data_IF_882320880908
#
_entry.id   IF_882320880908
#
_cell.length_a   1.000
_cell.length_b   1.000
_cell.length_c   1.000
_cell.angle_alpha   90.00
_cell.angle_beta   90.00
_cell.angle_gamma   90.00
#
_symmetry.space_group_name_H-M   'P 1'
#
loop_
_entity.id
_entity.type
_entity.pdbx_description
1 polymer ?
#
# COMPACT_ATOMS: atom_id res chain seq x y z
N UNK A 1 -26.61 6.92 6.15
CA UNK A 1 -25.88 8.49 6.85
C UNK A 1 -24.53 8.33 5.96
N UNK A 2 -24.93 8.83 4.40
CA UNK A 2 -24.19 9.46 3.79
C UNK A 2 -22.71 10.53 4.20
N UNK A 3 -22.01 9.92 4.49
CA UNK A 3 -20.35 10.44 4.82
C UNK A 3 -20.40 11.40 3.62
N UNK A 4 -20.65 12.42 3.44
CA UNK A 4 -19.59 13.68 2.49
C UNK A 4 -18.29 13.06 2.63
N UNK A 5 -17.47 13.09 1.09
CA UNK A 5 -16.90 12.52 1.17
C UNK A 5 -15.67 13.82 1.18
N UNK A 6 -14.14 13.34 2.33
CA UNK A 6 -13.83 14.57 2.97
C UNK A 6 -12.72 14.64 1.95
N UNK A 7 -13.18 16.08 1.04
CA UNK A 7 -12.13 16.58 0.08
C UNK A 7 -10.33 16.55 0.40
N UNK A 8 -10.05 15.78 1.40
CA UNK A 8 -8.93 16.37 1.91
C UNK A 8 -8.31 15.18 2.37
N UNK A 9 -7.24 14.75 2.20
CA UNK A 9 -6.67 13.06 2.63
C UNK A 9 -6.05 13.30 4.28
N UNK A 10 -7.09 12.50 4.73
CA UNK A 10 -7.39 12.41 6.30
C UNK A 10 -6.68 11.10 6.96
N UNK A 11 -6.64 10.98 7.94
CA UNK A 11 -6.61 9.22 8.96
C UNK A 11 -7.59 9.10 9.48
N UNK A 12 -8.53 10.33 9.44
CA UNK A 12 -9.98 9.62 9.84
C UNK A 12 -10.96 8.43 8.96
N UNK A 13 -10.11 8.70 7.09
CA UNK A 13 -10.46 7.88 6.56
C UNK A 13 -10.02 5.97 6.92
N UNK A 14 -9.05 6.15 8.12
CA UNK A 14 -8.21 5.10 8.15
C UNK A 14 -9.09 4.53 9.65
N UNK A 15 -9.38 3.70 9.69
CA UNK A 15 -9.62 2.84 11.21
C UNK A 15 -8.67 2.77 11.69
N UNK A 16 -8.64 2.85 13.67
CA UNK A 16 -7.28 2.85 14.10
C UNK A 16 -6.28 2.15 14.19
N UNK A 17 -6.85 0.40 13.94
CA UNK A 17 -6.12 -0.69 13.71
C UNK A 17 -5.23 -1.02 12.78
N UNK A 18 -5.52 -0.17 11.49
CA UNK A 18 -4.79 -0.28 10.59
C UNK A 18 -4.01 1.31 10.27
N UNK A 19 -3.75 2.01 10.96
CA UNK A 19 -2.96 3.34 11.72
C UNK A 19 -1.38 2.48 11.48
N UNK A 20 -0.15 3.49 11.32
CA UNK A 20 1.29 3.24 11.62
C UNK A 20 1.09 4.03 12.58
N UNK A 21 0.90 5.02 12.71
CA UNK A 21 1.15 6.01 14.43
C UNK A 21 2.51 6.83 14.15
N UNK A 22 2.70 6.73 12.88
CA UNK A 22 3.89 8.04 11.98
C UNK A 22 3.94 9.25 12.80
N UNK A 23 4.70 9.88 12.96
CA UNK A 23 4.97 11.53 13.03
C UNK A 23 4.10 12.51 12.75
N UNK A 24 3.30 13.12 13.58
CA UNK A 24 2.34 14.16 12.75
C UNK A 24 3.04 15.09 11.52
N UNK A 25 3.97 15.74 11.81
CA UNK A 25 4.80 16.39 10.85
C UNK A 25 5.04 15.78 9.23
N UNK A 26 5.44 14.20 9.33
CA UNK A 26 5.29 13.38 7.91
C UNK A 26 3.88 13.24 7.46
N UNK A 27 3.20 13.52 8.09
CA UNK A 27 1.50 13.28 7.69
C UNK A 27 0.99 14.69 7.06
N UNK A 28 1.36 15.25 7.79
CA UNK A 28 1.09 17.17 7.54
C UNK A 28 2.10 17.37 5.99
N UNK A 29 3.45 17.05 5.86
CA UNK A 29 4.07 17.02 4.81
C UNK A 29 3.75 16.50 3.54
N UNK A 30 2.96 15.42 3.73
CA UNK A 30 2.50 14.18 2.94
C UNK A 30 1.26 15.11 2.35
N UNK A 31 0.42 15.15 3.64
CA UNK A 31 -0.84 15.93 3.06
C UNK A 31 -0.79 17.58 2.08
N UNK A 32 0.37 18.11 2.48
CA UNK A 32 0.56 19.47 1.26
C UNK A 32 0.60 19.17 0.37
N UNK A 33 1.87 17.75 0.02
CA UNK A 33 2.31 17.83 -0.81
C UNK A 33 1.42 17.21 -1.72
N UNK A 34 0.60 16.43 -1.30
CA UNK A 34 -1.20 15.82 -2.16
C UNK A 34 -1.46 17.21 -2.79
N UNK A 35 -2.54 18.14 -1.41
CA UNK A 35 -2.54 19.43 -2.02
C UNK A 35 -2.02 20.66 -3.15
N UNK A 36 -1.00 20.35 -3.05
CA UNK A 36 0.27 21.31 -3.48
C UNK A 36 -0.80 20.66 -5.07
N UNK A 37 0.17 19.72 -5.29
CA UNK A 37 -0.77 18.94 -6.76
C UNK A 37 -2.23 18.72 -6.71
N UNK A 38 -3.18 19.02 -6.07
CA UNK A 38 -4.52 19.00 -6.22
C UNK A 38 -4.77 17.38 -6.24
N UNK A 39 -4.46 16.68 -5.64
CA UNK A 39 -4.68 15.63 -5.32
C UNK A 39 -5.35 15.43 -4.20
N UNK A 40 -6.26 14.71 -4.37
CA UNK A 40 -7.69 14.07 -3.37
C UNK A 40 -7.45 12.33 -3.02
N UNK A 41 -7.84 12.40 -1.80
CA UNK A 41 -7.92 10.55 -1.55
C UNK A 41 -9.67 10.07 -1.05
N UNK A 42 -10.29 9.55 -2.35
CA UNK A 42 -11.83 9.72 -1.79
C UNK A 42 -12.00 8.60 -0.88
N UNK A 43 -13.36 8.10 -0.05
CA UNK A 43 -13.88 6.67 0.08
C UNK A 43 -12.88 7.04 1.42
N UNK A 44 -13.34 5.35 2.55
CA UNK A 44 -12.66 5.02 3.93
C UNK A 44 -13.14 4.00 3.70
N UNK A 45 -11.96 3.43 4.73
CA UNK A 45 -12.21 1.79 4.80
C UNK A 45 -13.14 1.22 6.35
N UNK A 46 -13.89 0.83 5.94
CA UNK A 46 -15.12 0.57 6.62
C UNK A 46 -14.27 -0.34 8.05
N UNK A 47 -14.39 0.15 9.28
CA UNK A 47 -14.26 -1.02 10.55
C UNK A 47 -14.61 -2.35 10.44
N UNK A 48 -13.91 -3.24 10.04
CA UNK A 48 -13.87 -4.64 10.20
C UNK A 48 -13.81 -4.91 11.64
N UNK A 49 -14.79 -6.61 12.07
CA UNK A 49 -14.67 -6.87 12.95
C UNK A 49 -13.45 -7.93 13.04
N UNK A 50 -13.05 -7.92 14.27
CA UNK A 50 -11.43 -9.14 14.31
C UNK A 50 -10.22 -8.49 13.58
N UNK A 51 -9.66 -9.36 13.60
CA UNK A 51 -8.12 -9.56 12.87
C UNK A 51 -8.27 -9.72 11.35
N UNK A 52 -9.12 -9.20 10.79
CA UNK A 52 -8.59 -9.20 9.28
C UNK A 52 -7.78 -8.71 8.77
N UNK A 53 -7.10 -9.29 7.59
CA UNK A 53 -6.38 -8.65 6.35
C UNK A 53 -7.01 -8.12 5.29
N UNK A 54 -7.15 -6.84 5.12
CA UNK A 54 -7.51 -5.99 3.99
C UNK A 54 -6.54 -6.27 2.48
N UNK A 55 -7.04 -6.31 1.60
CA UNK A 55 -6.39 -6.59 0.03
C UNK A 55 -6.87 -5.25 -0.28
N UNK A 56 -6.03 -4.68 -0.86
CA UNK A 56 -6.23 -3.19 -1.66
C UNK A 56 -5.71 -3.49 -3.21
N UNK A 57 -6.48 -3.59 -4.02
CA UNK A 57 -6.17 -3.68 -5.56
C UNK A 57 -5.82 -2.56 -5.58
N UNK A 58 -4.18 -2.08 -5.92
CA UNK A 58 -3.94 -0.43 -7.33
C UNK A 58 -3.52 -0.70 -8.37
N UNK A 59 -4.62 0.02 -9.15
CA UNK A 59 -4.10 -0.12 -10.67
C UNK A 59 -4.75 0.95 -11.43
N UNK A 60 -4.73 1.51 -12.42
CA UNK A 60 -3.66 0.79 -13.16
C UNK A 60 -2.02 2.04 -12.90
N UNK A 61 -1.33 0.85 -12.76
CA UNK A 61 0.38 1.27 -12.73
C UNK A 61 1.12 1.80 -14.20
N UNK A 62 0.82 2.66 -14.36
CA UNK A 62 1.65 3.32 -15.90
C UNK A 62 2.96 3.90 -15.23
N UNK A 63 3.00 4.71 -14.27
CA UNK A 63 3.93 5.54 -13.85
C UNK A 63 4.71 5.59 -12.68
N UNK A 64 6.28 5.79 -12.60
CA UNK A 64 7.05 5.98 -11.51
C UNK A 64 6.51 7.13 -10.59
N UNK A 65 5.67 7.80 -11.29
CA UNK A 65 4.59 9.11 -10.25
C UNK A 65 3.61 8.47 -9.70
N UNK A 66 2.88 7.32 -10.10
CA UNK A 66 2.03 6.17 -9.15
C UNK A 66 2.23 6.14 -7.82
N UNK A 67 3.96 5.55 -7.62
CA UNK A 67 4.58 5.35 -6.71
C UNK A 67 4.61 6.13 -5.95
N UNK A 68 5.20 7.58 -6.59
CA UNK A 68 4.92 8.73 -5.53
C UNK A 68 3.98 9.22 -5.10
N UNK A 69 3.21 9.39 -5.82
CA UNK A 69 1.73 10.36 -5.09
C UNK A 69 1.02 8.84 -3.96
N UNK A 70 1.06 7.60 -4.55
CA UNK A 70 0.39 6.80 -3.85
C UNK A 70 1.24 6.66 -2.22
N UNK A 71 2.61 6.61 -2.45
CA UNK A 71 3.21 6.41 -1.45
C UNK A 71 2.66 7.89 -0.23
N UNK A 72 2.82 9.16 -0.72
CA UNK A 72 2.26 10.15 -0.01
C UNK A 72 1.14 9.81 0.24
N UNK A 73 0.27 9.48 -0.35
CA UNK A 73 -1.16 8.96 0.08
C UNK A 73 -1.52 8.01 1.81
N UNK A 74 -0.14 7.19 1.24
CA UNK A 74 -0.25 5.84 2.40
C UNK A 74 0.64 7.01 4.01
N UNK A 75 0.95 7.86 3.52
CA UNK A 75 1.87 8.51 4.63
C UNK A 75 0.76 9.89 5.12
N UNK A 76 0.09 10.45 3.99
CA UNK A 76 -0.95 11.58 4.72
C UNK A 76 -2.16 10.85 5.35
N UNK A 77 -2.59 9.08 5.49
CA UNK A 77 -3.73 8.30 5.56
C UNK A 77 -3.08 8.30 6.76
N UNK A 78 -1.94 7.95 7.25
CA UNK A 78 -1.36 7.43 8.39
C UNK A 78 -1.44 5.59 7.96
N UNK A 79 -1.70 5.44 6.86
CA UNK A 79 -1.88 4.19 6.93
C UNK A 79 -0.83 3.12 7.01
N UNK A 80 -1.10 2.11 7.68
CA UNK A 80 -0.09 0.62 8.28
C UNK A 80 -0.41 -0.16 6.74
N UNK A 81 0.37 -0.16 5.76
CA UNK A 81 0.33 -0.78 4.74
C UNK A 81 1.20 -2.13 4.45
N UNK A 82 1.21 -3.09 3.93
CA UNK A 82 2.30 -3.60 3.63
C UNK A 82 2.18 -3.88 1.86
N UNK A 83 3.46 -3.96 1.57
CA UNK A 83 3.06 -4.13 -0.06
C UNK A 83 4.44 -5.15 -0.66
N UNK A 84 4.75 -5.54 -1.53
CA UNK A 84 5.49 -6.32 -2.05
C UNK A 84 6.16 -5.80 -3.10
N UNK A 85 7.58 -5.24 -3.22
CA UNK A 85 8.72 -5.00 -4.15
C UNK A 85 9.67 -5.90 -4.52
N UNK A 86 10.24 -5.48 -5.88
CA UNK A 86 11.69 -6.15 -6.18
C UNK A 86 12.53 -6.42 -5.35
N UNK A 87 13.28 -7.23 -5.12
CA UNK A 87 14.68 -6.96 -3.96
C UNK A 87 15.45 -6.25 -4.44
N UNK A 88 16.26 -5.88 -5.60
CA UNK A 88 16.87 -4.55 -5.90
C UNK A 88 16.94 -3.83 -5.69
N UNK A 89 15.54 -3.09 -5.01
CA UNK A 89 15.08 -2.00 -5.13
C UNK A 89 15.30 -2.08 -3.41
N UNK A 90 14.98 -3.04 -2.74
CA UNK A 90 15.62 -2.93 -1.34
C UNK A 90 16.95 -2.87 -0.74
N UNK A 91 17.88 -2.87 -2.19
CA UNK A 91 19.58 -3.02 -1.95
C UNK A 91 20.10 -2.10 -1.64
N UNK A 92 19.31 -0.94 -1.99
CA UNK A 92 19.57 0.80 -2.34
C UNK A 92 19.67 1.23 -1.17
N UNK A 93 20.55 2.20 -0.59
CA UNK A 93 20.68 2.14 0.67
C UNK A 93 19.77 3.15 1.56
N UNK A 94 19.68 3.89 0.43
CA UNK A 94 18.33 5.20 0.72
C UNK A 94 16.57 4.75 0.48
N UNK A 95 17.20 4.10 -0.58
CA UNK A 95 15.11 3.72 -1.23
C UNK A 95 14.86 2.66 -0.21
N UNK A 96 15.70 1.37 -0.02
CA UNK A 96 15.49 0.38 0.93
C UNK A 96 15.31 0.84 2.00
N UNK A 97 15.82 1.37 2.58
CA UNK A 97 15.62 2.21 3.92
C UNK A 97 13.68 2.63 4.17
N UNK A 98 13.46 3.57 3.27
CA UNK A 98 12.39 4.16 3.19
C UNK A 98 11.36 2.91 2.49
N UNK A 99 11.95 2.18 1.67
CA UNK A 99 10.68 1.14 0.97
C UNK A 99 10.17 0.49 2.53
N UNK A 100 11.56 -0.04 2.92
CA UNK A 100 10.95 -0.65 4.32
C UNK A 100 10.10 -0.14 5.32
N UNK A 101 10.31 1.57 6.13
CA UNK A 101 9.84 2.25 6.37
C UNK A 101 8.12 2.29 6.01
N UNK A 102 7.95 2.37 5.17
CA UNK A 102 6.63 1.97 4.14
C UNK A 102 6.05 0.77 4.52
N UNK A 103 6.54 -0.41 4.53
CA UNK A 103 5.97 -1.62 4.96
C UNK A 103 6.13 -2.20 3.88
N UNK A 104 7.10 -2.16 3.05
CA UNK A 104 7.68 -3.08 1.70
C UNK A 104 8.25 -4.06 2.51
N UNK A 105 7.87 -5.37 1.76
CA UNK A 105 8.40 -6.88 1.92
C UNK A 105 9.15 -7.03 0.54
N UNK A 106 10.92 -7.15 0.50
CA UNK A 106 11.27 -7.79 -0.19
C UNK A 106 11.18 -8.93 -1.23
N UNK A 107 10.62 -9.16 -2.40
CA UNK A 107 10.73 -10.43 -2.96
C UNK A 107 11.93 -10.55 -4.11
N UNK A 108 12.59 -11.40 -4.20
CA UNK A 108 13.48 -12.06 -5.20
C UNK A 108 12.74 -13.24 -5.50
N UNK A 109 12.55 -13.26 -6.76
CA UNK A 109 11.93 -14.07 -7.77
C UNK A 109 12.59 -15.43 -8.68
N UNK A 110 14.38 -14.80 -8.21
CA UNK A 110 15.11 -15.62 -8.87
C UNK A 110 14.97 -17.66 -7.65
N UNK A 111 14.50 -17.33 -6.69
CA UNK A 111 14.57 -18.67 -5.53
C UNK A 111 13.36 -19.68 -5.89
N UNK A 112 14.12 -20.13 -6.10
CA UNK A 112 12.56 -21.63 -6.11
C UNK A 112 11.54 -21.03 -5.05
N UNK A 113 10.20 -21.51 -5.10
CA UNK A 113 9.10 -20.69 -4.52
C UNK A 113 8.70 -19.39 -3.47
N UNK A 114 9.91 -18.80 -3.77
CA UNK A 114 9.79 -17.23 -3.43
C UNK A 114 8.54 -16.80 -4.67
N UNK A 115 7.89 -16.73 -4.89
CA UNK A 115 6.94 -16.59 -6.14
C UNK A 115 5.54 -15.30 -5.01
N UNK A 116 5.56 -14.51 -5.72
CA UNK A 116 4.98 -12.88 -4.71
C UNK A 116 3.87 -13.67 -4.01
N UNK A 117 3.30 -14.82 -4.33
CA UNK A 117 2.02 -15.47 -3.94
C UNK A 117 2.60 -15.94 -2.48
N UNK A 118 3.48 -16.76 -2.89
CA UNK A 118 4.14 -17.87 -1.71
C UNK A 118 4.52 -16.81 -0.74
N UNK A 119 5.02 -15.94 -0.56
CA UNK A 119 6.03 -15.11 0.20
C UNK A 119 4.77 -13.89 0.85
N UNK A 120 3.65 -13.68 -0.02
CA UNK A 120 2.47 -13.26 0.18
C UNK A 120 2.34 -13.60 1.67
N UNK A 121 1.56 -15.26 0.63
CA UNK A 121 0.64 -15.74 2.14
C UNK A 121 1.94 -16.04 2.92
N UNK A 122 2.51 -16.80 3.25
CA UNK A 122 3.63 -16.83 4.86
C UNK A 122 3.61 -15.50 5.14
N UNK A 123 4.28 -14.44 4.77
CA UNK A 123 3.83 -12.55 5.43
C UNK A 123 2.86 -12.35 5.97
N UNK A 124 1.72 -12.82 5.69
CA UNK A 124 0.14 -12.74 5.93
C UNK A 124 -0.24 -13.27 7.08
N UNK A 125 0.12 -14.63 7.22
CA UNK A 125 0.02 -15.54 8.48
C UNK A 125 0.49 -14.99 9.38
N UNK A 126 1.62 -13.77 9.80
CA UNK A 126 2.40 -13.20 10.80
C UNK A 126 1.51 -11.88 10.55
N UNK A 127 0.82 -11.49 9.78
CA UNK A 127 0.22 -10.13 10.40
C UNK A 127 -1.02 -10.04 10.47
N UNK A 128 -1.37 -8.99 11.94
CA UNK A 128 -2.33 -9.34 12.27
C UNK A 128 -3.07 -7.99 11.79
N UNK A 129 -4.09 -8.40 11.55
CA UNK A 129 -4.91 -6.72 10.98
C UNK A 129 -4.10 -5.80 9.75
N UNK A 130 -3.35 -6.15 8.79
CA UNK A 130 -2.96 -5.33 8.10
C UNK A 130 -3.57 -5.01 6.49
N UNK A 131 -3.76 -4.01 5.69
CA UNK A 131 -3.32 -3.43 4.52
C UNK A 131 -2.46 -4.21 3.49
N UNK A 132 -3.03 -4.80 3.01
CA UNK A 132 -1.80 -5.85 1.91
C UNK A 132 -2.27 -4.62 0.30
N UNK A 133 -1.07 -3.80 -0.16
CA UNK A 133 -0.97 -3.30 -1.44
C UNK A 133 -1.11 -4.40 -2.52
N UNK A 134 -1.76 -4.39 -3.41
CA UNK A 134 -0.87 -5.14 -4.83
C UNK A 134 -1.53 -5.23 -5.58
N UNK A 135 -0.85 -4.72 -7.02
CA UNK A 135 -0.45 -4.57 -8.13
C UNK A 135 -0.93 -6.23 -8.87
N UNK A 136 -2.37 -6.11 -9.50
CA UNK A 136 -2.75 -7.30 -10.11
C UNK A 136 -2.13 -7.33 -11.59
N UNK A 137 -1.76 -6.39 -12.12
CA UNK A 137 -1.03 -5.76 -13.71
C UNK A 137 0.20 -6.43 -13.40
N UNK A 138 1.19 -6.75 -12.16
CA UNK A 138 2.34 -7.07 -12.30
C UNK A 138 3.47 -6.61 -13.01
N UNK A 139 3.04 -5.40 -13.98
CA UNK A 139 3.49 -4.61 -15.26
C UNK A 139 3.43 -3.72 -14.92
N UNK A 140 4.09 -2.71 -15.90
CA UNK A 140 3.63 -1.17 -16.17
C UNK A 140 3.37 -1.10 -17.33
N UNK A 141 3.46 -2.18 -18.34
CA UNK A 141 3.03 -2.34 -20.07
C UNK A 141 1.51 -2.30 -19.49
N UNK A 142 0.88 -1.45 -20.39
CA UNK A 142 -0.28 -1.88 -20.55
C UNK A 142 -1.22 -3.31 -20.57
N UNK A 143 -2.05 -3.99 -19.51
CA UNK A 143 -2.23 -5.30 -20.01
C UNK A 143 -3.83 -5.14 -19.91
N UNK A 144 -4.44 -6.22 -20.15
CA UNK A 144 -5.92 -6.71 -20.52
C UNK A 144 -5.92 -8.22 -19.24
N UNK A 145 -4.74 -8.29 -19.16
CA UNK A 145 -4.69 -9.87 -18.22
C UNK A 145 -4.51 -9.09 -16.82
N UNK A 146 -5.29 -9.50 -15.89
CA UNK A 146 -5.16 -9.05 -14.57
C UNK A 146 -4.68 -10.61 -13.78
N UNK A 147 -3.49 -10.88 -12.92
CA UNK A 147 -3.22 -11.69 -12.64
C UNK A 147 -4.18 -12.09 -11.01
N UNK A 148 -4.65 -13.73 -10.96
CA UNK A 148 -5.27 -13.63 -10.21
C UNK A 148 -4.71 -13.89 -8.91
N UNK A 149 -3.28 -14.24 -8.61
CA UNK A 149 -2.60 -14.44 -7.43
C UNK A 149 -3.18 -14.01 -6.50
N UNK A 150 -3.81 -12.65 -6.52
CA UNK A 150 -4.47 -12.41 -5.13
C UNK A 150 -5.21 -12.41 -5.04
N UNK A 151 -6.02 -13.75 -5.22
CA UNK A 151 -7.39 -14.44 -4.90
C UNK A 151 -7.47 -15.69 -4.12
N UNK A 152 -5.65 -16.00 -4.51
CA UNK A 152 -5.09 -17.50 -3.33
C UNK A 152 -4.44 -16.78 -2.43
N UNK A 153 -4.78 -15.41 -2.08
CA UNK A 153 -4.02 -14.98 -1.05
C UNK A 153 -5.29 -14.39 0.57
N UNK A 154 -6.29 -13.94 -0.19
CA UNK A 154 -7.07 -13.72 0.20
C UNK A 154 -8.19 -14.70 1.01
#
# INVERSE_FOLDING_TARGET
MEMKGSKIVSRSQIPHKYRASRPKIVQWIARWFLRLFGWKVDGFIPPLKGKENLIIIAGPHTSNWDGVFGFAAILGLDAKITFFGKHSLFTKPILGKFLKYMGGIPVDKTKPGSGLTDVAIKNMKKLNGSLIAMSPEGTRAKTEKLKTGFLRIA
#
